data_IF_410394023535
#
_entry.id   IF_410394023535
#
_cell.length_a   1.000
_cell.length_b   1.000
_cell.length_c   1.000
_cell.angle_alpha   90.00
_cell.angle_beta   90.00
_cell.angle_gamma   90.00
#
_symmetry.space_group_name_H-M   'P 1'
#
loop_
_entity.id
_entity.type
_entity.pdbx_description
1 polymer ?
#
# COMPACT_ATOMS: atom_id res chain seq x y z
N UNK A 1 -37.85 -63.40 56.64
CA UNK A 1 -36.76 -62.31 57.25
C UNK A 1 -35.46 -62.78 56.43
N UNK A 2 -36.07 -61.09 55.20
CA UNK A 2 -34.60 -60.67 54.42
C UNK A 2 -35.13 -59.13 53.95
N UNK A 3 -34.25 -57.93 53.96
CA UNK A 3 -34.41 -56.58 54.26
C UNK A 3 -34.70 -55.88 53.07
N UNK A 4 -35.23 -54.75 53.11
CA UNK A 4 -35.40 -53.68 51.91
C UNK A 4 -34.58 -52.92 51.21
N UNK A 5 -34.80 -53.30 50.10
CA UNK A 5 -33.61 -52.20 49.21
C UNK A 5 -33.40 -51.21 48.82
N UNK A 6 -31.97 -50.63 49.00
CA UNK A 6 -31.81 -49.03 49.00
C UNK A 6 -31.75 -48.61 47.38
N UNK A 7 -33.42 -47.84 47.65
CA UNK A 7 -33.09 -46.93 46.12
C UNK A 7 -31.88 -46.04 46.15
N UNK A 8 -30.91 -46.48 44.94
CA UNK A 8 -29.90 -45.48 44.64
C UNK A 8 -30.83 -44.46 43.26
N UNK A 9 -30.71 -43.12 43.79
CA UNK A 9 -30.77 -42.34 42.69
C UNK A 9 -29.66 -42.10 41.90
N UNK A 10 -29.96 -41.99 40.50
CA UNK A 10 -28.91 -41.80 39.65
C UNK A 10 -28.77 -40.16 39.29
N UNK A 11 -27.64 -39.78 39.44
CA UNK A 11 -27.84 -38.45 39.00
C UNK A 11 -28.37 -38.11 37.61
N UNK A 12 -28.74 -36.91 37.22
CA UNK A 12 -29.40 -37.28 35.90
C UNK A 12 -28.21 -36.03 35.28
N UNK A 13 -27.89 -36.28 33.73
CA UNK A 13 -26.90 -35.52 33.79
C UNK A 13 -27.37 -33.90 33.11
N UNK A 14 -27.12 -32.81 33.63
CA UNK A 14 -27.51 -31.26 33.13
C UNK A 14 -26.44 -30.78 32.12
N UNK A 15 -26.19 -31.19 31.17
CA UNK A 15 -25.58 -29.85 29.97
C UNK A 15 -26.51 -30.50 28.53
N UNK A 16 -26.52 -29.49 27.79
CA UNK A 16 -25.50 -28.37 27.33
C UNK A 16 -26.62 -27.36 26.57
N UNK A 17 -25.90 -25.96 26.61
CA UNK A 17 -26.51 -24.99 26.50
C UNK A 17 -26.76 -24.83 24.85
N UNK A 18 -27.78 -23.74 24.48
CA UNK A 18 -28.04 -24.08 22.90
C UNK A 18 -27.54 -24.35 21.84
N UNK A 19 -27.88 -25.64 21.38
CA UNK A 19 -27.08 -25.49 20.80
C UNK A 19 -26.99 -23.96 19.45
N UNK A 20 -25.92 -24.05 18.82
CA UNK A 20 -25.85 -23.63 17.84
C UNK A 20 -26.72 -23.55 16.51
N UNK A 21 -27.77 -23.04 16.57
CA UNK A 21 -28.72 -23.45 15.12
C UNK A 21 -27.88 -23.62 14.46
N UNK A 22 -28.16 -24.61 13.52
CA UNK A 22 -27.74 -25.48 12.03
C UNK A 22 -27.97 -24.43 11.07
N UNK A 23 -29.22 -23.45 10.88
CA UNK A 23 -29.43 -22.45 10.12
C UNK A 23 -28.78 -20.98 10.88
N UNK A 24 -27.79 -20.89 11.93
CA UNK A 24 -27.02 -19.70 12.16
C UNK A 24 -25.77 -20.26 11.45
N UNK A 25 -25.35 -21.12 11.37
CA UNK A 25 -24.19 -21.76 10.84
C UNK A 25 -23.98 -21.77 9.05
N UNK A 26 -25.49 -21.86 8.57
CA UNK A 26 -25.28 -22.10 7.17
C UNK A 26 -25.11 -20.17 6.56
N UNK A 27 -25.84 -19.79 7.79
CA UNK A 27 -26.04 -18.47 7.13
C UNK A 27 -24.81 -17.35 7.61
N UNK A 28 -24.22 -17.87 8.49
CA UNK A 28 -22.66 -17.05 8.75
C UNK A 28 -21.61 -18.01 7.17
N UNK A 29 -22.26 -19.12 6.61
CA UNK A 29 -21.43 -19.35 6.09
C UNK A 29 -21.43 -18.65 4.92
N UNK A 30 -22.57 -18.41 3.99
CA UNK A 30 -23.34 -17.41 3.26
C UNK A 30 -22.89 -16.29 3.14
N UNK A 31 -22.82 -15.56 4.37
CA UNK A 31 -22.18 -13.90 4.60
C UNK A 31 -20.52 -14.08 4.70
N UNK A 32 -20.01 -15.16 5.18
CA UNK A 32 -18.67 -15.35 4.67
C UNK A 32 -17.91 -15.63 3.14
N UNK A 33 -18.77 -16.50 2.33
CA UNK A 33 -18.25 -16.68 1.05
C UNK A 33 -18.67 -15.20 0.28
N UNK A 34 -19.57 -14.71 0.90
CA UNK A 34 -19.92 -13.61 -0.16
C UNK A 34 -18.86 -11.65 0.03
N UNK A 35 -18.57 -11.91 1.56
CA UNK A 35 -17.60 -11.50 1.72
C UNK A 35 -16.15 -11.82 1.14
N UNK A 36 -15.88 -13.39 1.07
CA UNK A 36 -14.82 -13.84 -0.07
C UNK A 36 -14.99 -13.31 -1.60
N UNK A 37 -16.40 -13.28 -1.65
CA UNK A 37 -16.38 -12.95 -3.36
C UNK A 37 -15.93 -11.28 -3.87
N UNK A 38 -16.53 -10.76 -2.15
CA UNK A 38 -16.43 -9.03 -2.43
C UNK A 38 -14.90 -8.78 -2.08
N UNK A 39 -13.99 -9.67 -1.27
CA UNK A 39 -12.43 -9.52 -1.34
C UNK A 39 -12.33 -10.09 -2.47
N UNK A 40 -12.63 -11.25 -3.31
CA UNK A 40 -11.76 -11.45 -4.39
C UNK A 40 -12.07 -10.36 -5.49
N UNK A 41 -13.03 -9.59 -6.23
CA UNK A 41 -13.49 -8.55 -6.45
C UNK A 41 -12.40 -7.15 -6.10
N UNK A 42 -12.12 -7.14 -4.87
CA UNK A 42 -11.57 -5.92 -4.91
C UNK A 42 -9.88 -6.48 -4.91
N UNK A 43 -9.43 -7.49 -4.41
CA UNK A 43 -8.02 -7.93 -5.00
C UNK A 43 -7.76 -8.11 -6.45
N UNK A 44 -9.30 -8.45 -7.49
CA UNK A 44 -8.97 -8.57 -8.70
C UNK A 44 -9.20 -6.94 -9.28
N UNK A 45 -9.93 -5.76 -8.94
CA UNK A 45 -9.56 -4.81 -9.05
C UNK A 45 -8.03 -4.03 -9.07
N UNK A 46 -7.39 -4.58 -8.08
CA UNK A 46 -6.07 -4.28 -7.96
C UNK A 46 -4.73 -5.08 -8.29
N UNK A 47 -5.33 -6.14 -9.00
CA UNK A 47 -4.26 -6.93 -10.30
C UNK A 47 -4.71 -6.77 -11.73
N UNK A 48 -5.80 -6.90 -11.66
CA UNK A 48 -6.13 -6.52 -13.34
C UNK A 48 -5.52 -5.01 -13.92
N UNK A 49 -5.49 -4.29 -13.32
CA UNK A 49 -4.89 -2.90 -14.09
C UNK A 49 -3.31 -3.46 -13.79
N UNK A 50 -2.68 -4.33 -13.35
CA UNK A 50 -1.40 -5.08 -13.51
C UNK A 50 -1.14 -5.70 -14.91
N UNK A 51 -1.81 -6.29 -15.62
CA UNK A 51 -2.14 -7.42 -16.56
C UNK A 51 -3.38 -7.10 -18.01
N UNK A 52 -2.63 -5.88 -18.57
CA UNK A 52 -2.75 -5.79 -19.78
C UNK A 52 -2.16 -4.95 -20.79
N UNK A 53 -0.40 -5.07 -20.71
CA UNK A 53 -0.33 -4.47 -22.15
C UNK A 53 -0.85 -4.18 -23.23
N UNK A 54 -1.32 -2.79 -23.54
CA UNK A 54 -1.94 -2.11 -24.68
C UNK A 54 -0.96 -1.57 -24.90
N UNK A 55 -0.32 -1.55 -26.01
CA UNK A 55 -0.13 -0.79 -26.97
C UNK A 55 -1.47 -0.09 -27.81
N UNK A 56 -1.59 1.33 -26.88
CA UNK A 56 -2.47 2.12 -27.45
C UNK A 56 -1.88 3.50 -27.68
N UNK A 57 -1.21 4.06 -28.49
CA UNK A 57 -1.19 5.55 -29.05
C UNK A 57 -2.62 5.84 -28.78
N UNK A 58 -3.33 6.69 -27.61
CA UNK A 58 -4.17 7.42 -27.80
C UNK A 58 -4.12 9.09 -27.00
N UNK A 59 -4.18 9.82 -28.01
CA UNK A 59 -4.14 11.12 -27.51
C UNK A 59 -5.78 11.67 -26.87
N UNK A 60 -5.96 11.14 -25.77
CA UNK A 60 -7.14 11.46 -25.17
C UNK A 60 -7.45 12.20 -23.69
N UNK A 61 -7.56 13.76 -23.98
CA UNK A 61 -8.20 14.38 -22.43
C UNK A 61 -7.98 14.50 -21.60
N UNK A 62 -7.14 14.85 -20.45
CA UNK A 62 -7.34 15.46 -19.59
C UNK A 62 -7.47 15.11 -17.61
N UNK A 63 -8.02 13.72 -17.63
CA UNK A 63 -8.26 13.38 -16.29
C UNK A 63 -8.03 11.72 -16.94
N UNK A 64 -6.88 10.99 -16.60
CA UNK A 64 -6.91 9.80 -16.52
C UNK A 64 -7.25 9.51 -14.97
N UNK A 65 -7.69 8.51 -14.40
CA UNK A 65 -8.04 7.55 -13.12
C UNK A 65 -6.78 8.15 -12.38
N UNK A 66 -6.57 8.38 -11.13
CA UNK A 66 -5.07 8.82 -10.33
C UNK A 66 -4.72 10.16 -10.96
N UNK A 67 -4.93 10.88 -11.76
CA UNK A 67 -3.94 11.99 -12.39
C UNK A 67 -4.91 13.39 -11.59
N UNK A 68 -4.14 14.06 -11.34
CA UNK A 68 -5.18 15.38 -11.12
C UNK A 68 -5.33 16.58 -12.33
N UNK A 69 -5.81 17.68 -12.35
CA UNK A 69 -6.41 18.40 -13.38
C UNK A 69 -5.12 18.78 -13.89
N UNK A 70 -3.85 18.98 -13.12
CA UNK A 70 -2.20 19.73 -14.19
C UNK A 70 -1.84 18.33 -14.60
N UNK A 71 -2.46 17.17 -14.65
CA UNK A 71 -1.80 15.56 -14.76
C UNK A 71 -0.76 14.93 -13.88
N UNK A 72 -0.43 15.30 -12.73
CA UNK A 72 0.51 14.83 -12.01
C UNK A 72 -0.39 13.74 -11.28
N UNK A 73 -0.14 12.72 -10.89
CA UNK A 73 -0.02 11.36 -10.40
C UNK A 73 -0.51 11.95 -8.93
N UNK A 74 -1.98 11.31 -8.04
CA UNK A 74 -2.04 11.74 -7.05
C UNK A 74 -2.04 10.68 -6.14
N UNK A 75 -1.34 10.55 -5.07
CA UNK A 75 -0.12 9.74 -4.56
C UNK A 75 -0.70 10.33 -2.82
N UNK A 76 -1.36 9.02 -2.23
CA UNK A 76 -1.87 8.71 -0.70
C UNK A 76 -0.52 7.62 -0.36
N UNK A 77 -1.18 7.71 1.40
CA UNK A 77 -0.13 6.54 1.91
C UNK A 77 -0.94 5.72 1.45
N UNK A 78 -2.13 4.91 1.56
CA UNK A 78 -2.53 4.24 0.63
C UNK A 78 -2.19 3.12 -0.49
N UNK A 79 -1.81 4.44 -1.39
CA UNK A 79 -1.47 4.20 -3.05
C UNK A 79 0.42 4.28 -3.22
N UNK A 80 0.85 4.23 -2.22
CA UNK A 80 2.24 4.66 -2.29
C UNK A 80 3.01 3.61 -2.61
N UNK A 81 2.81 2.37 -1.94
CA UNK A 81 3.49 0.89 -2.26
C UNK A 81 3.55 0.69 -3.63
N UNK A 82 1.92 0.90 -4.38
CA UNK A 82 1.67 0.97 -5.56
C UNK A 82 2.80 1.81 -6.55
N UNK A 83 2.66 3.15 -6.29
CA UNK A 83 3.48 3.95 -7.37
C UNK A 83 4.61 3.88 -6.83
N UNK A 84 5.45 3.14 -5.54
CA UNK A 84 7.20 3.15 -5.56
C UNK A 84 7.21 1.74 -6.25
N UNK A 85 6.51 0.60 -6.82
CA UNK A 85 7.24 -0.17 -7.18
C UNK A 85 6.69 0.22 -9.19
N UNK A 86 5.45 0.97 -9.41
CA UNK A 86 5.49 1.41 -10.31
C UNK A 86 7.08 1.96 -11.26
N UNK A 87 6.93 3.31 -10.12
CA UNK A 87 8.29 3.79 -10.46
C UNK A 87 9.63 3.02 -10.64
N UNK A 88 10.02 2.03 -9.59
CA UNK A 88 10.61 1.19 -9.88
C UNK A 88 10.87 0.46 -10.99
N UNK A 89 8.98 0.24 -11.66
CA UNK A 89 9.66 -0.80 -12.77
C UNK A 89 9.51 0.14 -14.19
N UNK A 90 9.14 1.30 -13.97
CA UNK A 90 8.79 1.84 -15.34
C UNK A 90 10.31 2.30 -16.01
N UNK A 91 11.50 2.32 -15.10
CA UNK A 91 13.09 2.17 -15.39
C UNK A 91 12.62 3.53 -16.03
N UNK A 92 11.95 4.77 -16.01
CA UNK A 92 12.13 6.01 -16.45
C UNK A 92 13.58 6.68 -15.52
N UNK A 93 14.47 7.10 -16.64
CA UNK A 93 15.82 8.13 -15.79
C UNK A 93 15.41 8.83 -15.14
N UNK A 94 16.28 8.50 -14.09
CA UNK A 94 15.74 9.89 -12.69
C UNK A 94 16.84 10.96 -13.28
N UNK A 95 16.22 11.90 -13.88
CA UNK A 95 16.50 13.57 -13.90
C UNK A 95 15.49 14.31 -13.05
N UNK A 96 16.53 14.66 -11.99
CA UNK A 96 15.97 15.87 -10.77
C UNK A 96 15.57 17.18 -11.85
N UNK A 97 14.40 18.29 -11.89
CA UNK A 97 14.85 19.25 -12.33
C UNK A 97 15.85 20.21 -11.70
N UNK A 98 16.82 20.82 -12.55
CA UNK A 98 17.91 21.85 -11.99
C UNK A 98 17.27 22.65 -10.86
N UNK A 99 16.10 22.60 -10.63
CA UNK A 99 15.71 23.57 -9.10
C UNK A 99 15.53 22.55 -8.16
N UNK A 100 16.23 21.55 -7.79
CA UNK A 100 15.52 20.41 -6.58
C UNK A 100 17.34 19.56 -6.77
N UNK A 101 17.98 19.61 -5.34
CA UNK A 101 18.88 19.56 -5.36
C UNK A 101 18.01 18.12 -4.53
N UNK A 102 18.03 16.83 -5.34
CA UNK A 102 17.91 15.59 -4.39
C UNK A 102 18.61 15.02 -3.32
N UNK A 103 20.17 14.93 -3.25
CA UNK A 103 21.14 15.09 -2.62
C UNK A 103 21.10 15.60 -1.51
N UNK A 104 20.93 16.82 -1.54
CA UNK A 104 21.17 18.34 -0.60
C UNK A 104 20.13 17.34 0.50
N UNK A 105 18.16 17.45 -0.66
CA UNK A 105 17.45 16.85 0.19
C UNK A 105 17.54 15.98 1.06
N UNK A 106 17.96 14.46 0.67
CA UNK A 106 18.14 13.55 1.28
C UNK A 106 18.56 13.59 2.54
N UNK A 107 19.57 14.51 2.65
CA UNK A 107 20.82 14.45 3.83
C UNK A 107 20.09 15.57 4.90
N UNK A 108 19.47 16.38 4.56
CA UNK A 108 18.71 17.57 5.15
C UNK A 108 17.29 16.57 6.10
N UNK A 109 17.15 15.71 5.49
CA UNK A 109 16.29 14.56 6.24
C UNK A 109 16.77 13.53 6.91
N UNK A 110 18.02 13.65 6.84
CA UNK A 110 19.11 12.77 7.74
C UNK A 110 19.12 11.08 7.07
N UNK A 111 18.78 11.29 5.99
CA UNK A 111 18.80 9.90 5.01
C UNK A 111 20.77 9.90 4.41
N UNK A 112 21.37 8.55 4.45
CA UNK A 112 21.93 8.59 3.72
C UNK A 112 22.35 7.48 2.21
N UNK A 113 20.62 7.42 2.14
CA UNK A 113 20.66 6.32 0.87
C UNK A 113 20.60 6.63 -0.44
N UNK A 114 21.38 5.91 -1.51
CA UNK A 114 20.68 6.97 -2.69
C UNK A 114 19.57 7.10 -2.95
N UNK A 115 19.17 8.05 -3.96
CA UNK A 115 18.48 7.86 -4.71
C UNK A 115 17.93 6.92 -5.90
N UNK A 116 16.72 6.34 -5.96
CA UNK A 116 16.90 5.17 -7.25
C UNK A 116 15.95 6.17 -8.05
N UNK A 117 14.68 7.03 -7.57
CA UNK A 117 13.69 7.24 -8.64
C UNK A 117 12.81 8.45 -7.57
N UNK A 118 12.70 9.61 -8.48
CA UNK A 118 11.89 10.58 -7.96
C UNK A 118 10.77 11.11 -8.78
N UNK A 119 9.82 11.06 -8.58
CA UNK A 119 8.73 11.55 -9.36
C UNK A 119 7.87 13.20 -8.83
N UNK A 120 7.24 13.78 -9.37
CA UNK A 120 6.39 15.12 -8.98
C UNK A 120 4.81 14.40 -8.87
N UNK A 121 4.43 14.95 -7.83
CA UNK A 121 3.00 13.87 -7.10
C UNK A 121 2.22 15.17 -6.61
N UNK A 122 1.29 15.06 -6.48
CA UNK A 122 0.22 15.63 -6.00
C UNK A 122 -0.04 14.90 -4.30
N UNK A 123 -0.09 14.74 -2.66
CA UNK A 123 0.01 14.36 -1.86
C UNK A 123 -1.52 14.26 -1.42
N UNK A 124 -1.99 13.06 -1.39
CA UNK A 124 -3.59 13.37 -0.59
C UNK A 124 -4.59 14.36 -1.14
N UNK A 125 -5.11 15.22 -0.39
CA UNK A 125 -6.23 15.73 -1.18
C UNK A 125 -5.61 17.62 -0.57
N UNK A 126 -4.62 17.25 -0.11
CA UNK A 126 -3.51 18.76 -0.61
C UNK A 126 -3.37 19.26 -1.55
N UNK A 127 -3.72 20.49 -2.52
CA UNK A 127 -3.45 20.70 -3.75
C UNK A 127 -2.13 21.38 -3.75
N UNK A 128 -1.21 20.60 -3.88
CA UNK A 128 -0.26 20.76 -4.17
C UNK A 128 1.09 20.21 -4.94
N UNK A 129 1.85 20.80 -5.20
CA UNK A 129 3.01 19.92 -5.88
C UNK A 129 3.65 19.51 -4.78
N UNK A 130 4.37 17.97 -4.74
CA UNK A 130 5.28 17.65 -3.82
C UNK A 130 5.98 16.65 -4.73
N UNK A 131 7.59 16.20 -4.01
CA UNK A 131 8.36 15.21 -5.07
C UNK A 131 8.47 13.86 -3.77
N UNK A 132 7.96 12.88 -4.66
CA UNK A 132 7.97 11.73 -4.01
C UNK A 132 9.47 11.28 -4.33
N UNK A 133 10.31 10.59 -3.20
CA UNK A 133 11.54 10.23 -3.57
C UNK A 133 12.21 8.73 -3.25
N UNK A 134 12.23 8.19 -3.85
CA UNK A 134 12.09 5.85 -3.56
C UNK A 134 13.90 6.47 -3.55
N UNK A 135 14.50 5.61 -1.88
CA UNK A 135 15.54 5.88 -2.00
C UNK A 135 15.97 4.25 -0.90
N UNK A 136 17.24 3.88 -0.85
CA UNK A 136 17.62 2.80 -0.30
C UNK A 136 19.17 2.03 -0.83
N UNK A 137 19.99 1.10 0.11
CA UNK A 137 21.10 0.71 0.05
C UNK A 137 20.87 -0.56 -2.10
N UNK A 138 19.87 -0.78 -1.96
CA UNK A 138 20.01 -1.32 -3.56
C UNK A 138 19.74 -0.86 -4.75
N UNK A 139 20.79 -0.68 -5.63
CA UNK A 139 20.37 -0.25 -6.91
C UNK A 139 18.77 -0.82 -8.04
N UNK A 140 18.08 -0.21 -8.47
CA UNK A 140 16.89 -0.06 -9.16
C UNK A 140 17.06 -1.30 -10.18
N UNK A 141 17.75 -2.26 -10.79
CA UNK A 141 17.89 -3.39 -11.43
C UNK A 141 17.65 -4.69 -10.50
N UNK A 142 18.67 -4.80 -9.15
CA UNK A 142 19.10 -5.33 -8.45
C UNK A 142 17.21 -5.75 -7.78
N UNK A 143 16.56 -4.94 -7.22
CA UNK A 143 15.68 -4.05 -6.80
C UNK A 143 14.36 -4.96 -8.01
N UNK A 144 14.60 -4.57 -9.11
CA UNK A 144 13.76 -5.29 -9.96
C UNK A 144 13.89 -6.68 -10.63
N UNK A 145 14.87 -6.86 -10.11
CA UNK A 145 15.21 -8.78 -10.64
C UNK A 145 15.01 -9.33 -9.10
N UNK A 146 14.84 -8.98 -7.95
CA UNK A 146 14.65 -9.54 -6.57
C UNK A 146 13.56 -9.27 -5.95
N UNK A 147 13.20 -7.91 -5.87
CA UNK A 147 12.46 -7.43 -5.05
C UNK A 147 13.42 -6.50 -3.82
N UNK A 148 11.93 -6.61 -2.91
CA UNK A 148 12.97 -5.59 -1.42
C UNK A 148 12.22 -4.82 -1.05
N UNK A 149 12.90 -4.23 0.02
CA UNK A 149 12.18 -3.01 0.91
C UNK A 149 12.94 -1.54 0.63
N UNK A 150 12.44 -1.17 0.38
CA UNK A 150 12.46 0.72 -0.02
C UNK A 150 11.97 1.54 0.66
N UNK A 151 12.71 2.58 0.78
CA UNK A 151 12.21 3.57 1.59
C UNK A 151 11.86 4.60 0.82
N UNK A 152 10.73 5.16 1.12
CA UNK A 152 10.00 6.94 0.36
C UNK A 152 9.77 7.47 1.49
N UNK A 153 10.32 8.66 0.45
CA UNK A 153 10.35 9.90 1.45
C UNK A 153 9.26 11.03 0.70
N UNK A 154 8.01 11.57 0.97
CA UNK A 154 7.67 13.01 0.53
C UNK A 154 7.96 14.10 0.57
N UNK A 155 8.51 15.22 0.05
CA UNK A 155 8.87 16.16 0.34
C UNK A 155 8.72 17.48 -0.40
N UNK A 156 8.27 18.47 0.14
CA UNK A 156 8.00 20.04 -0.15
C UNK A 156 9.41 20.40 -1.81
N UNK A 157 8.41 21.10 -2.59
CA UNK A 157 9.33 21.43 -3.42
C UNK A 157 10.77 22.19 -3.04
N UNK A 158 10.50 23.00 -1.77
CA UNK A 158 11.59 24.18 -1.22
C UNK A 158 13.01 22.67 -0.79
N UNK A 159 12.37 21.32 -0.66
CA UNK A 159 14.19 20.83 -0.07
C UNK A 159 14.57 20.48 -0.28
N UNK A 160 16.01 20.72 -0.25
CA UNK A 160 17.15 20.53 -0.83
C UNK A 160 17.87 22.07 -0.97
N UNK A 161 17.04 23.45 -0.53
CA UNK A 161 17.63 24.30 -0.72
C UNK A 161 18.33 24.54 0.18
N UNK A 162 19.11 25.75 -0.02
CA UNK A 162 19.68 26.26 1.10
C UNK A 162 19.36 26.67 2.48
N UNK A 163 19.20 26.78 3.66
CA UNK A 163 18.38 26.69 4.62
C UNK A 163 17.36 26.08 5.15
N UNK A 164 16.74 25.48 4.45
CA UNK A 164 15.95 24.49 4.54
C UNK A 164 15.55 23.16 5.71
N UNK A 165 14.63 23.02 6.65
CA UNK A 165 15.17 22.07 7.82
C UNK A 165 14.16 20.84 6.83
N UNK A 166 14.15 20.05 7.90
CA UNK A 166 13.45 18.89 7.79
C UNK A 166 11.87 19.01 8.06
N UNK A 167 11.97 19.37 9.24
CA UNK A 167 10.45 19.43 9.81
C UNK A 167 9.37 20.18 8.81
N UNK A 168 9.95 21.69 7.85
CA UNK A 168 9.15 21.91 7.14
C UNK A 168 8.77 21.62 5.95
N UNK A 169 10.11 20.75 5.24
CA UNK A 169 10.01 20.09 4.25
C UNK A 169 9.42 18.62 4.18
N UNK A 170 9.27 17.82 4.71
CA UNK A 170 9.36 17.36 5.40
C UNK A 170 7.42 16.57 5.38
N UNK A 171 6.81 15.62 4.18
CA UNK A 171 5.50 15.71 4.41
C UNK A 171 5.34 14.21 4.88
N UNK A 172 5.94 13.07 4.39
CA UNK A 172 6.08 11.91 4.62
C UNK A 172 6.99 10.93 4.67
N UNK A 173 7.40 9.93 5.18
CA UNK A 173 8.53 8.85 5.10
C UNK A 173 7.82 7.56 5.75
N UNK A 174 8.12 7.05 5.18
CA UNK A 174 7.95 5.24 5.30
C UNK A 174 8.63 4.67 4.57
N UNK A 175 8.78 2.77 4.95
CA UNK A 175 9.08 1.76 3.83
C UNK A 175 8.10 1.14 3.87
N UNK A 176 8.24 0.88 2.10
CA UNK A 176 7.54 -0.57 1.96
C UNK A 176 7.92 -1.40 0.80
N UNK A 177 7.26 -2.32 0.61
CA UNK A 177 7.88 -3.78 0.12
C UNK A 177 7.54 -4.12 -1.43
N UNK A 178 8.62 -3.97 -2.06
CA UNK A 178 8.93 -4.20 -3.39
C UNK A 178 8.43 -5.38 -4.44
N UNK A 179 7.88 -5.64 -5.10
CA UNK A 179 8.28 -7.10 -5.10
C UNK A 179 9.05 -6.87 -6.82
N UNK A 180 9.61 -8.19 -7.46
CA UNK A 180 10.39 -8.15 -8.50
C UNK A 180 8.81 -7.91 -9.61
N UNK A 181 10.02 -7.18 -10.58
CA UNK A 181 9.24 -6.71 -12.00
C UNK A 181 10.06 -6.89 -13.54
#
# INVERSE_FOLDING_TARGET
>A
MTAPGIRHRRPRPSSSGPGVSTWAVVLALVLAALVGLLLSEALQQSTTEVSRGSAGSSAETGNAPGKNASGLPVVTESTLGAEAQRLVASGTSFQAPATFDVNLCLRQQGVSDAPIVMEEVEWGADSGQYWLIVHGPNERDSLRANGGIVEVTVVRPTCGSEGASADETLIWNGSTKIGSV
#
